data_IF_392655095200
#
_entry.id   IF_392655095200
#
_cell.length_a   1.000
_cell.length_b   1.000
_cell.length_c   1.000
_cell.angle_alpha   90.00
_cell.angle_beta   90.00
_cell.angle_gamma   90.00
#
_symmetry.space_group_name_H-M   'P 1'
#
loop_
_entity.id
_entity.type
_entity.pdbx_description
1 polymer ?
#
# COMPACT_ATOMS: atom_id res chain seq x y z
N UNK A 1 -28.76 -10.60 -1.80
CA UNK A 1 -29.16 -9.85 -2.43
C UNK A 1 -27.38 -9.53 -2.89
N UNK A 2 -27.22 -9.98 -4.47
CA UNK A 2 -26.01 -10.09 -4.84
C UNK A 2 -25.76 -8.38 -5.62
N UNK A 3 -24.61 -7.81 -4.69
CA UNK A 3 -24.17 -6.52 -5.11
C UNK A 3 -23.46 -6.80 -5.95
N UNK A 4 -23.64 -6.22 -7.06
CA UNK A 4 -22.63 -5.55 -8.53
C UNK A 4 -21.32 -5.78 -8.32
N UNK A 5 -20.58 -6.27 -9.36
CA UNK A 5 -19.50 -5.94 -8.76
C UNK A 5 -18.96 -4.40 -9.21
N UNK A 6 -18.21 -4.01 -8.26
CA UNK A 6 -17.90 -2.47 -8.35
C UNK A 6 -16.68 -2.74 -9.23
N UNK A 7 -16.47 -2.12 -10.69
CA UNK A 7 -15.58 -2.25 -11.18
C UNK A 7 -14.67 -0.83 -10.78
N UNK A 8 -13.28 -1.32 -10.04
CA UNK A 8 -12.62 -0.74 -9.30
C UNK A 8 -11.68 0.26 -10.20
N UNK A 9 -11.68 0.29 -11.59
CA UNK A 9 -10.95 1.22 -12.41
C UNK A 9 -12.61 2.35 -13.10
N UNK A 10 -13.45 2.28 -12.45
CA UNK A 10 -14.42 3.43 -13.05
C UNK A 10 -14.04 4.58 -12.58
N UNK A 11 -13.53 5.45 -13.11
CA UNK A 11 -12.91 7.02 -12.99
C UNK A 11 -11.33 7.59 -13.78
N UNK A 12 -11.04 6.25 -14.00
CA UNK A 12 -9.54 6.44 -14.36
C UNK A 12 -9.58 6.75 -16.28
N UNK A 13 -9.16 7.91 -16.59
CA UNK A 13 -9.36 8.68 -17.65
C UNK A 13 -8.02 8.05 -18.74
N UNK A 14 -8.99 7.50 -19.86
CA UNK A 14 -8.35 6.92 -21.17
C UNK A 14 -8.36 8.21 -21.96
N UNK A 15 -6.61 8.29 -22.35
CA UNK A 15 -5.85 8.26 -23.14
C UNK A 15 -6.29 7.70 -24.83
N UNK A 16 -5.96 8.33 -25.59
CA UNK A 16 -6.40 7.18 -27.06
C UNK A 16 -4.82 6.89 -27.09
N UNK A 17 -4.41 5.78 -27.16
CA UNK A 17 -3.24 5.33 -27.55
C UNK A 17 -3.52 4.60 -29.29
N UNK A 18 -2.39 6.03 -30.01
CA UNK A 18 -2.50 5.58 -31.50
C UNK A 18 -1.53 4.36 -31.80
N UNK A 19 -1.95 2.92 -32.67
CA UNK A 19 -1.23 1.58 -32.62
C UNK A 19 0.20 2.06 -33.60
N UNK A 20 1.27 1.32 -32.29
CA UNK A 20 2.20 0.46 -33.04
C UNK A 20 2.07 -0.75 -32.41
N UNK A 21 2.23 -2.14 -33.48
CA UNK A 21 2.13 -3.33 -33.57
C UNK A 21 3.76 -3.14 -32.44
N UNK A 22 3.34 -3.36 -31.10
CA UNK A 22 4.20 -4.01 -30.34
C UNK A 22 3.94 -5.48 -30.27
N UNK A 23 5.37 -6.71 -29.89
CA UNK A 23 5.34 -7.74 -29.81
C UNK A 23 3.78 -8.01 -28.33
N UNK A 24 3.25 -8.49 -28.07
CA UNK A 24 2.16 -8.62 -27.29
C UNK A 24 2.66 -9.38 -25.91
N UNK A 25 3.76 -8.78 -25.49
CA UNK A 25 4.10 -9.12 -23.90
C UNK A 25 2.85 -8.86 -22.95
N UNK A 26 2.50 -10.20 -23.39
CA UNK A 26 1.11 -9.69 -21.96
C UNK A 26 1.52 -9.28 -20.38
N UNK A 27 0.86 -8.34 -20.55
CA UNK A 27 1.06 -7.19 -19.49
C UNK A 27 1.05 -8.11 -17.94
N UNK A 28 2.13 -8.40 -17.12
CA UNK A 28 2.36 -9.43 -16.13
C UNK A 28 2.06 -8.49 -14.91
N UNK A 29 1.11 -8.89 -13.98
CA UNK A 29 0.98 -8.48 -12.70
C UNK A 29 2.13 -9.15 -11.84
N UNK A 30 3.33 -7.84 -11.52
CA UNK A 30 4.13 -8.37 -10.44
C UNK A 30 3.93 -8.27 -8.98
N UNK A 31 3.84 -8.94 -7.96
CA UNK A 31 3.69 -8.70 -7.03
C UNK A 31 5.25 -8.91 -6.30
N UNK A 32 5.61 -7.50 -5.48
CA UNK A 32 6.69 -7.65 -4.61
C UNK A 32 5.98 -7.70 -3.19
N UNK A 33 6.84 -8.36 -2.23
CA UNK A 33 7.05 -8.23 -0.60
C UNK A 33 7.73 -7.18 -0.18
N UNK A 34 7.27 -5.85 0.32
CA UNK A 34 8.35 -4.86 0.71
C UNK A 34 8.44 -5.42 2.53
N UNK A 35 9.64 -5.69 3.06
CA UNK A 35 10.33 -5.25 4.61
C UNK A 35 10.15 -3.59 4.92
N UNK A 36 8.97 -4.01 5.98
CA UNK A 36 8.66 -2.62 6.62
C UNK A 36 9.30 -2.29 8.17
N UNK A 37 9.63 -3.15 9.18
CA UNK A 37 9.80 -3.14 9.80
C UNK A 37 9.94 -4.71 10.85
N UNK A 38 10.43 -4.26 11.78
CA UNK A 38 10.70 -5.75 12.76
C UNK A 38 10.21 -5.71 14.55
N UNK A 39 9.50 -6.16 14.58
CA UNK A 39 8.84 -6.05 16.45
C UNK A 39 9.50 -6.48 17.08
N UNK A 40 10.90 -5.76 18.06
CA UNK A 40 11.32 -6.24 18.81
C UNK A 40 10.56 -7.04 20.12
N UNK A 41 9.20 -6.68 20.66
CA UNK A 41 8.79 -7.22 21.59
C UNK A 41 7.96 -8.51 21.22
N UNK A 42 7.63 -8.52 19.95
CA UNK A 42 7.07 -10.16 19.62
C UNK A 42 8.00 -10.70 18.66
N UNK A 43 8.88 -11.36 19.60
CA UNK A 43 10.25 -12.40 18.90
C UNK A 43 10.79 -12.10 17.28
N UNK A 44 11.14 -10.24 17.29
CA UNK A 44 11.52 -9.73 15.80
C UNK A 44 10.45 -10.16 14.50
N UNK A 45 8.84 -10.54 15.04
CA UNK A 45 8.30 -10.80 14.17
C UNK A 45 8.00 -9.34 12.96
N UNK A 46 8.42 -9.68 11.86
CA UNK A 46 8.49 -8.79 10.41
C UNK A 46 7.14 -7.85 10.36
N UNK A 47 7.17 -6.25 9.74
CA UNK A 47 6.10 -6.01 9.37
C UNK A 47 6.41 -5.91 8.06
N UNK A 48 5.07 -5.88 6.95
CA UNK A 48 5.48 -6.39 5.41
C UNK A 48 4.19 -5.31 4.94
N UNK A 49 4.27 -4.89 3.79
CA UNK A 49 3.47 -4.46 2.81
C UNK A 49 4.06 -5.25 1.57
N UNK A 50 2.70 -4.26 0.01
CA UNK A 50 2.97 -5.48 -0.44
C UNK A 50 2.93 -4.19 -1.95
N UNK A 51 3.59 -4.37 -2.94
CA UNK A 51 3.08 -3.75 -4.14
C UNK A 51 2.55 -4.63 -5.35
N UNK A 52 1.66 -4.43 -6.14
CA UNK A 52 1.37 -5.24 -7.15
C UNK A 52 1.27 -4.00 -8.13
N UNK A 53 2.53 -4.07 -8.93
CA UNK A 53 2.87 -3.64 -10.39
C UNK A 53 2.07 -3.44 -11.75
N UNK A 54 0.66 -3.09 -11.58
CA UNK A 54 -0.41 -3.08 -12.42
C UNK A 54 0.01 -2.61 -13.94
N UNK A 55 -0.16 -3.32 -14.90
CA UNK A 55 0.21 -2.80 -15.49
C UNK A 55 -0.64 -1.39 -16.67
N UNK A 56 -2.12 -1.71 -15.88
CA UNK A 56 -3.07 -0.20 -16.17
C UNK A 56 -3.41 0.67 -15.41
N UNK A 57 -3.30 0.03 -13.99
CA UNK A 57 -3.66 1.08 -12.74
C UNK A 57 -2.36 1.62 -11.99
N UNK A 58 -1.28 1.04 -12.29
CA UNK A 58 0.23 1.99 -11.86
C UNK A 58 0.44 0.71 -10.56
N UNK A 59 1.34 1.32 -9.55
CA UNK A 59 1.92 0.61 -8.45
C UNK A 59 0.88 0.42 -7.49
N UNK A 60 -0.13 -0.28 -6.97
CA UNK A 60 -1.18 -0.23 -5.57
C UNK A 60 -0.15 -1.21 -4.57
N UNK A 61 -0.27 -0.16 -3.67
CA UNK A 61 0.91 -0.38 -2.39
C UNK A 61 -0.54 -1.21 -1.75
N UNK A 62 -0.51 -2.42 -0.44
CA UNK A 62 -1.24 -2.82 0.35
C UNK A 62 -0.11 -2.59 1.54
N UNK A 63 -0.33 -1.85 2.49
CA UNK A 63 -0.10 -1.27 3.80
C UNK A 63 1.26 -0.47 3.47
N UNK A 64 1.37 -0.02 5.14
CA UNK A 64 2.67 1.23 4.39
C UNK A 64 3.05 1.11 5.66
N UNK A 65 3.19 0.26 6.67
CA UNK A 65 4.21 -0.03 7.50
C UNK A 65 3.76 0.50 8.96
N UNK A 66 5.21 0.96 9.85
CA UNK A 66 4.87 1.54 11.09
C UNK A 66 5.08 3.49 10.95
N UNK A 67 4.19 3.83 11.04
CA UNK A 67 5.22 5.56 11.40
C UNK A 67 5.96 6.15 12.93
N UNK A 68 6.11 7.34 13.08
CA UNK A 68 7.32 7.78 13.83
C UNK A 68 6.29 8.29 15.05
N UNK A 69 5.43 8.03 15.94
CA UNK A 69 4.96 8.17 17.06
C UNK A 69 6.07 7.59 18.44
N UNK A 70 7.27 8.26 18.91
CA UNK A 70 8.32 7.96 19.43
C UNK A 70 7.90 6.96 20.60
N UNK A 71 6.67 7.12 21.10
CA UNK A 71 6.46 6.00 22.18
C UNK A 71 6.42 4.75 22.09
N UNK A 72 5.33 4.47 21.13
CA UNK A 72 4.98 3.06 20.23
C UNK A 72 6.63 2.65 19.53
N UNK A 73 7.25 3.20 18.66
CA UNK A 73 8.44 2.50 18.35
C UNK A 73 9.25 2.26 19.34
N UNK A 74 9.64 2.97 20.73
CA UNK A 74 10.32 2.77 21.89
C UNK A 74 9.69 1.56 22.76
N UNK A 75 8.45 1.49 22.75
CA UNK A 75 7.40 0.47 23.71
C UNK A 75 7.49 -1.13 22.75
N UNK A 76 7.48 -0.95 21.63
CA UNK A 76 7.56 -2.73 20.48
C UNK A 76 8.90 -2.48 20.15
N UNK A 77 9.62 -2.02 20.65
CA UNK A 77 11.08 -1.90 20.10
C UNK A 77 11.19 -2.45 18.54
N UNK A 78 10.29 -1.24 18.14
CA UNK A 78 10.65 -0.85 16.14
C UNK A 78 11.68 -1.17 15.97
N UNK A 79 12.39 -1.93 14.94
CA UNK A 79 13.14 -1.40 14.23
C UNK A 79 12.66 -1.41 12.51
N UNK A 80 12.31 0.39 12.84
CA UNK A 80 11.03 1.04 11.53
C UNK A 80 12.53 0.77 9.81
N UNK A 81 11.66 1.02 8.85
CA UNK A 81 12.06 1.36 7.87
C UNK A 81 10.96 2.32 7.15
N UNK A 82 11.53 3.59 6.31
CA UNK A 82 10.57 3.92 5.56
C UNK A 82 10.37 3.16 4.79
N UNK A 83 9.02 2.95 4.26
CA UNK A 83 8.17 2.88 2.94
C UNK A 83 8.51 3.21 1.53
N UNK A 84 9.47 4.50 1.75
CA UNK A 84 10.04 5.31 0.32
C UNK A 84 11.70 4.21 0.04
N UNK A 85 12.11 3.50 0.95
CA UNK A 85 13.60 2.93 1.09
C UNK A 85 13.07 1.86 0.83
N UNK A 86 12.04 1.22 0.94
CA UNK A 86 11.90 -0.02 0.64
C UNK A 86 11.36 -0.11 -0.71
N UNK A 87 10.30 0.69 -1.25
CA UNK A 87 9.86 0.89 -2.53
C UNK A 87 11.44 1.32 -3.90
N UNK A 88 12.13 2.15 -3.27
CA UNK A 88 13.48 2.54 -4.45
C UNK A 88 13.89 0.85 -4.38
N UNK A 89 14.11 -0.02 -3.66
CA UNK A 89 14.75 -1.60 -3.69
C UNK A 89 14.33 -1.97 -5.14
N UNK A 90 12.10 -1.22 -5.76
CA UNK A 90 11.92 -2.31 -6.56
C UNK A 90 11.66 -1.07 -7.89
N UNK A 91 12.73 -0.10 -7.85
CA UNK A 91 12.49 0.60 -9.31
C UNK A 91 11.19 1.43 -9.36
N UNK A 92 11.22 2.06 -7.72
CA UNK A 92 9.88 2.72 -7.63
C UNK A 92 9.85 4.12 -6.32
N UNK A 93 9.34 5.05 -6.45
CA UNK A 93 8.60 5.78 -5.89
C UNK A 93 7.63 6.08 -4.75
N UNK A 94 7.69 6.63 -3.51
CA UNK A 94 6.01 6.84 -3.36
C UNK A 94 5.46 7.73 -4.47
N UNK A 95 5.14 8.55 -5.30
CA UNK A 95 4.68 8.85 -6.37
C UNK A 95 4.52 8.05 -7.56
N UNK A 96 5.16 7.05 -7.72
CA UNK A 96 4.17 5.74 -8.42
C UNK A 96 3.13 5.20 -8.25
N UNK A 97 3.01 5.50 -6.72
CA UNK A 97 2.12 4.65 -6.04
C UNK A 97 0.99 5.25 -5.95
N UNK A 98 -0.38 4.68 -7.04
CA UNK A 98 -1.68 5.17 -7.62
C UNK A 98 -2.97 4.61 -6.33
N UNK A 99 -2.44 3.92 -5.88
CA UNK A 99 -3.57 3.66 -5.03
C UNK A 99 -2.82 2.27 -3.40
N UNK A 100 -3.43 3.09 -2.34
CA UNK A 100 -3.42 2.32 -1.60
C UNK A 100 -3.96 1.60 -0.57
N UNK A 101 -4.51 0.41 -0.20
CA UNK A 101 -5.07 -0.29 0.41
C UNK A 101 -4.39 -0.68 2.00
N UNK A 102 -5.22 -0.68 2.48
CA UNK A 102 -4.98 -0.97 4.07
C UNK A 102 -5.76 -2.20 4.17
N UNK A 103 -4.80 -3.41 4.88
CA UNK A 103 -5.79 -4.93 5.12
C UNK A 103 -6.49 -4.33 6.37
N UNK A 104 -5.94 -3.12 7.54
CA UNK A 104 -6.71 -3.02 8.55
C UNK A 104 -5.97 -1.70 8.78
N UNK A 105 -6.48 -1.22 10.27
CA UNK A 105 -5.53 0.38 10.39
C UNK A 105 -4.56 0.06 11.99
N UNK A 106 -4.14 -0.89 12.53
CA UNK A 106 -3.49 -0.98 13.35
C UNK A 106 -1.87 -0.02 12.72
N UNK A 107 -1.46 0.25 13.75
CA UNK A 107 -0.22 0.99 13.76
C UNK A 107 1.08 0.55 13.05
N UNK A 108 0.91 -0.57 12.84
CA UNK A 108 2.07 -1.51 12.14
C UNK A 108 1.32 -1.91 10.50
N UNK A 109 0.46 -1.17 10.06
CA UNK A 109 -0.02 -1.26 8.82
C UNK A 109 -0.50 -0.01 8.01
N UNK A 110 -0.72 0.71 8.72
CA UNK A 110 -1.17 2.28 8.34
C UNK A 110 -0.62 3.58 8.58
N UNK A 111 0.65 3.22 9.66
CA UNK A 111 1.15 4.45 10.21
C UNK A 111 2.27 4.86 9.58
N UNK A 112 2.46 4.61 8.02
CA UNK A 112 3.16 5.86 6.85
C UNK A 112 2.44 6.16 6.08
N UNK A 113 0.68 6.06 6.17
CA UNK A 113 -0.36 6.74 5.39
C UNK A 113 -0.10 8.56 4.81
N UNK A 114 0.52 8.78 5.31
CA UNK A 114 1.20 10.53 5.43
C UNK A 114 2.09 10.77 4.75
N UNK A 115 2.41 9.49 4.05
CA UNK A 115 3.63 9.44 2.92
C UNK A 115 2.77 9.66 1.12
N UNK A 116 1.68 9.29 1.19
CA UNK A 116 1.00 8.75 0.29
C UNK A 116 -0.67 9.71 -0.06
N UNK A 117 -0.51 11.14 0.40
CA UNK A 117 -1.79 11.58 0.23
C UNK A 117 -1.94 11.87 -0.63
N UNK A 118 -1.52 11.96 -1.77
CA UNK A 118 -1.67 12.15 -2.91
C UNK A 118 -2.41 10.97 -4.18
N UNK A 119 -2.52 9.49 -3.34
CA UNK A 119 -3.16 8.29 -3.84
C UNK A 119 -4.48 8.50 -3.00
N UNK A 120 -5.68 7.50 -3.59
CA UNK A 120 -6.76 7.31 -2.88
C UNK A 120 -6.17 6.25 -1.74
N UNK A 121 -7.08 6.10 -0.65
CA UNK A 121 -6.97 5.11 -0.04
C UNK A 121 -8.34 3.94 -0.04
N UNK A 122 -7.96 2.87 0.41
CA UNK A 122 -9.05 1.80 0.45
C UNK A 122 -9.11 1.01 1.58
N UNK A 123 -10.15 0.69 2.51
CA UNK A 123 -10.35 -0.27 3.80
C UNK A 123 -11.70 -0.22 4.02
N UNK A 124 -11.93 -1.54 4.42
CA UNK A 124 -12.99 -1.71 4.71
C UNK A 124 -13.74 -1.07 5.85
N UNK A 125 -15.37 -0.51 5.54
CA UNK A 125 -16.29 0.97 6.19
C UNK A 125 -16.31 0.21 7.67
N UNK A 126 -16.42 -1.27 8.00
CA UNK A 126 -16.25 -1.52 9.31
C UNK A 126 -14.73 -1.22 10.18
N UNK A 127 -13.76 -1.36 9.66
CA UNK A 127 -12.48 -0.86 10.28
C UNK A 127 -11.87 0.58 10.29
N UNK A 128 -12.64 0.97 9.47
CA UNK A 128 -12.57 2.27 9.55
C UNK A 128 -13.95 2.67 10.43
N UNK A 129 -14.49 2.65 10.95
CA UNK A 129 -15.99 3.25 12.14
C UNK A 129 -15.64 2.40 12.89
N UNK A 130 -14.74 1.23 13.51
CA UNK A 130 -13.94 0.82 14.45
C UNK A 130 -12.74 2.06 15.13
N UNK A 131 -11.78 2.49 14.08
CA UNK A 131 -10.85 3.22 14.33
C UNK A 131 -11.16 4.42 14.54
N UNK A 132 -12.35 5.12 14.27
CA UNK A 132 -13.25 6.39 14.86
C UNK A 132 -13.67 6.71 16.07
N UNK A 133 -14.06 5.24 16.65
CA UNK A 133 -14.40 5.20 17.74
C UNK A 133 -13.42 4.73 19.20
N UNK A 134 -11.79 4.87 18.55
CA UNK A 134 -10.28 4.48 19.61
C UNK A 134 -9.68 5.81 19.49
N UNK A 135 -10.27 6.54 18.70
CA UNK A 135 -9.58 7.89 18.72
C UNK A 135 -9.99 8.92 20.22
#
# INVERSE_FOLDING_TARGET
MDAAPVDLFDGVRRAPVRGLRCLAVHPVVEIVRLHLARIGKLNSVPVHGFVIKHPRAGAILVDTGVGWPTELVREWKIVNRHAADALAEHDLSPADVTMVINSHLHFDHCGQNAVFKHAPFYIQRSELARARKQE
#
